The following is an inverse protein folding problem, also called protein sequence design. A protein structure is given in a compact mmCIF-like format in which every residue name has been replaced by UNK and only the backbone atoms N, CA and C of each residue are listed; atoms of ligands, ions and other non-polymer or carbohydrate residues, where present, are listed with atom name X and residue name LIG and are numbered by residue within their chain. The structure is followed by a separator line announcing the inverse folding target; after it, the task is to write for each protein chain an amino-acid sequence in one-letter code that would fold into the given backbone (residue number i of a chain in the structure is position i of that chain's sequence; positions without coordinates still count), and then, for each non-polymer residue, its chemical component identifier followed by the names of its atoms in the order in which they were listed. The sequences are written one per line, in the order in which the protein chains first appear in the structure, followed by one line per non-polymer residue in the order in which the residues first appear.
data_IF_225799579469
#
_entry.id   IF_225799579469
#
_cell.length_a   1.000
_cell.length_b   1.000
_cell.length_c   1.000
_cell.angle_alpha   90.00
_cell.angle_beta   90.00
_cell.angle_gamma   90.00
#
_symmetry.space_group_name_H-M   'P 1'
#
loop_
_entity.id
_entity.type
_entity.pdbx_description
1 polymer ?
#
# COMPACT_ATOMS: atom_id res chain seq x y z
N UNK A 1 15.22 7.20 -16.86
CA UNK A 1 15.36 7.44 -15.44
C UNK A 1 16.02 6.08 -14.87
N UNK A 2 16.84 5.79 -14.27
CA UNK A 2 16.70 4.47 -13.30
C UNK A 2 16.09 4.66 -11.91
N UNK A 3 15.14 4.38 -11.97
CA UNK A 3 14.12 4.44 -10.60
C UNK A 3 14.97 3.90 -9.38
N UNK A 4 15.27 4.19 -8.27
CA UNK A 4 15.61 3.25 -7.20
C UNK A 4 14.73 3.05 -5.74
N UNK A 5 14.32 2.03 -5.38
CA UNK A 5 13.37 2.12 -4.36
C UNK A 5 14.09 3.28 -3.35
N UNK A 6 12.92 3.37 -2.22
CA UNK A 6 13.22 4.13 -0.79
C UNK A 6 13.87 3.08 -0.29
N UNK A 7 15.20 3.78 0.83
CA UNK A 7 15.35 2.84 1.86
C UNK A 7 14.54 2.92 2.79
N UNK A 8 15.09 1.72 3.55
CA UNK A 8 13.97 1.14 4.89
C UNK A 8 13.76 2.60 5.80
N UNK A 9 14.89 3.20 6.15
CA UNK A 9 14.36 4.34 7.18
C UNK A 9 13.93 5.17 6.70
N UNK A 10 13.80 5.67 5.49
CA UNK A 10 12.97 6.34 4.90
C UNK A 10 11.26 5.89 5.05
N UNK A 11 11.13 4.78 4.66
CA UNK A 11 9.81 4.04 5.13
C UNK A 11 9.16 3.90 6.26
N UNK A 12 10.14 3.86 7.18
CA UNK A 12 9.68 4.12 8.78
C UNK A 12 9.33 5.33 8.99
N UNK A 13 10.28 6.77 8.62
CA UNK A 13 9.91 8.20 8.51
C UNK A 13 8.55 8.29 8.13
N UNK A 14 8.58 7.96 6.37
CA UNK A 14 7.01 8.37 5.83
C UNK A 14 5.77 7.33 7.06
N UNK A 15 5.71 6.03 7.96
CA UNK A 15 4.95 5.88 8.26
C UNK A 15 4.63 6.34 9.33
N UNK A 16 6.03 7.01 10.50
CA UNK A 16 5.60 7.90 11.26
C UNK A 16 4.87 8.99 11.12
N UNK A 17 5.13 9.80 10.21
CA UNK A 17 4.79 10.84 9.79
C UNK A 17 2.68 10.61 9.35
N UNK A 18 2.86 10.00 8.93
CA UNK A 18 1.45 9.54 8.63
C UNK A 18 0.64 9.11 10.38
N UNK A 19 1.18 8.70 10.77
CA UNK A 19 0.82 8.02 12.59
C UNK A 19 0.43 9.18 13.25
N UNK A 20 1.63 10.18 12.77
CA UNK A 20 1.10 11.17 13.76
C UNK A 20 -0.19 11.98 13.01
N UNK A 21 -1.20 11.85 12.49
CA UNK A 21 -1.88 12.12 11.66
C UNK A 21 -2.90 11.91 11.52
N UNK A 22 -2.55 10.27 12.15
CA UNK A 22 -4.00 9.44 12.43
C UNK A 22 -4.64 9.61 13.72
N UNK A 23 -5.78 9.64 13.26
CA UNK A 23 -7.04 9.65 14.55
C UNK A 23 -7.09 8.23 15.34
N UNK A 24 -7.28 8.67 16.89
CA UNK A 24 -6.98 7.28 17.86
C UNK A 24 -7.63 5.92 17.58
N UNK A 25 -8.82 6.21 16.46
CA UNK A 25 -10.00 4.82 15.95
C UNK A 25 -8.79 4.36 14.47
N UNK A 26 -8.22 5.12 13.80
CA UNK A 26 -7.02 4.53 12.63
C UNK A 26 -6.02 3.92 13.65
N UNK A 27 -5.60 4.88 14.53
CA UNK A 27 -4.14 4.39 15.34
C UNK A 27 -4.50 2.50 16.01
N UNK A 28 -5.44 2.56 16.60
CA UNK A 28 -6.08 1.11 17.09
C UNK A 28 -6.11 0.04 15.85
N UNK A 29 -6.72 0.59 14.73
CA UNK A 29 -6.90 -0.40 13.43
C UNK A 29 -5.35 -0.25 13.07
N UNK A 30 -4.38 0.49 12.60
CA UNK A 30 -2.83 0.13 12.27
C UNK A 30 -1.74 -0.49 13.09
N UNK A 31 -2.52 -0.48 14.74
CA UNK A 31 -1.70 -1.23 15.78
C UNK A 31 -2.09 -2.99 15.65
N UNK A 32 -3.18 -2.88 15.03
CA UNK A 32 -3.75 -4.72 14.89
C UNK A 32 -3.22 -5.06 13.72
N UNK A 33 -2.79 -4.22 12.73
CA UNK A 33 -2.37 -4.73 11.09
C UNK A 33 -1.44 -4.66 10.75
N UNK A 34 -0.74 -3.22 11.55
CA UNK A 34 0.75 -3.32 10.83
C UNK A 34 2.02 -4.71 10.82
N UNK A 35 2.41 -4.24 10.29
CA UNK A 35 3.89 -5.55 9.46
C UNK A 35 4.89 -4.84 10.01
N UNK A 36 6.07 -4.71 9.81
CA UNK A 36 7.29 -4.19 10.24
C UNK A 36 7.57 -3.57 8.56
N UNK A 37 8.13 -2.78 7.76
CA UNK A 37 8.33 -2.94 6.27
C UNK A 37 9.20 -3.85 5.80
N UNK A 38 8.48 -4.65 4.85
CA UNK A 38 9.25 -5.72 3.90
C UNK A 38 8.95 -5.62 2.32
N UNK A 39 9.68 -5.84 1.69
CA UNK A 39 9.94 -5.58 -0.35
C UNK A 39 8.74 -6.75 -0.19
N UNK A 40 7.95 -6.74 -1.01
CA UNK A 40 6.99 -7.91 -1.66
C UNK A 40 6.99 -7.50 -3.25
N UNK A 41 6.90 -8.54 -4.18
CA UNK A 41 7.03 -8.34 -5.73
C UNK A 41 6.02 -8.22 -6.02
N UNK A 42 6.02 -7.60 -7.05
CA UNK A 42 4.40 -6.92 -8.10
C UNK A 42 5.45 -7.21 -9.62
N UNK A 43 4.70 -8.05 -9.99
CA UNK A 43 4.99 -8.02 -11.65
C UNK A 43 3.63 -7.24 -12.72
N UNK A 44 4.10 -7.05 -13.34
CA UNK A 44 5.42 -6.32 -14.03
C UNK A 44 6.10 -5.07 -13.59
N UNK A 45 5.76 -4.56 -12.66
CA UNK A 45 6.21 -3.10 -12.15
C UNK A 45 7.41 -3.06 -10.99
N UNK A 46 7.54 -3.98 -10.50
CA UNK A 46 8.55 -4.24 -9.18
C UNK A 46 9.45 -4.28 -9.30
N UNK A 47 9.84 -4.97 -10.61
CA UNK A 47 11.08 -6.07 -11.00
C UNK A 47 12.40 -5.58 -10.62
N UNK A 48 12.36 -3.90 -11.12
CA UNK A 48 13.36 -3.21 -11.26
C UNK A 48 13.91 -2.59 -9.52
N UNK A 49 12.94 -2.73 -8.65
CA UNK A 49 12.92 -2.47 -7.37
C UNK A 49 13.48 -3.62 -6.31
N UNK A 50 13.21 -4.86 -6.90
CA UNK A 50 13.09 -5.75 -5.76
C UNK A 50 11.78 -5.84 -5.09
N UNK A 51 10.70 -5.43 -5.94
CA UNK A 51 9.05 -5.02 -4.96
C UNK A 51 9.36 -3.92 -4.36
N UNK A 52 7.64 -3.58 -3.78
CA UNK A 52 7.19 -2.70 -3.46
C UNK A 52 7.15 -2.79 -1.56
N UNK A 53 7.43 -1.91 -0.53
CA UNK A 53 6.95 -1.77 1.01
C UNK A 53 6.17 -2.05 1.16
N UNK A 54 6.23 -3.14 1.29
CA UNK A 54 4.52 -3.96 2.44
C UNK A 54 4.27 -3.08 3.79
N UNK A 55 3.60 -2.70 4.30
CA UNK A 55 3.39 -2.19 5.78
C UNK A 55 2.43 -2.51 6.45
N UNK A 56 1.70 -3.11 6.06
CA UNK A 56 0.22 -3.68 6.90
C UNK A 56 -0.49 -4.91 5.81
N UNK A 57 -1.51 -5.96 6.76
CA UNK A 57 -2.25 -7.04 6.15
C UNK A 57 -3.41 -7.33 7.11
N UNK A 58 -4.37 -7.04 6.35
CA UNK A 58 -5.62 -7.73 6.70
C UNK A 58 -6.54 -8.20 5.66
N UNK A 59 -7.01 -9.32 6.07
CA UNK A 59 -7.67 -11.00 5.39
C UNK A 59 -6.80 -11.52 4.35
N UNK A 60 -7.00 -10.94 3.13
CA UNK A 60 -6.02 -11.00 1.95
C UNK A 60 -5.90 -10.25 0.68
N UNK A 61 -5.46 -8.74 2.10
CA UNK A 61 -5.55 -7.56 1.75
C UNK A 61 -4.06 -6.95 1.94
N UNK A 62 -3.24 -6.04 1.02
CA UNK A 62 -2.14 -6.10 2.08
C UNK A 62 -1.85 -4.55 1.39
N UNK A 63 -1.26 -3.52 2.84
CA UNK A 63 -1.45 -2.21 2.26
C UNK A 63 0.40 -1.79 1.99
N UNK A 64 0.96 -0.96 0.92
CA UNK A 64 2.01 -1.27 0.43
C UNK A 64 2.32 0.28 -0.10
N UNK A 65 3.73 0.67 -0.39
CA UNK A 65 3.68 2.24 -0.93
C UNK A 65 4.73 1.99 -2.52
N UNK A 66 4.00 2.66 -3.21
CA UNK A 66 4.53 2.99 -4.34
C UNK A 66 5.52 3.97 -4.49
N UNK A 67 6.55 3.09 -4.01
CA UNK A 67 7.69 4.18 -4.43
C UNK A 67 8.11 5.47 -5.57
N UNK A 68 7.42 4.73 -6.86
CA UNK A 68 7.13 5.34 -8.21
C UNK A 68 6.02 6.41 -8.14
N UNK A 69 5.06 6.26 -7.52
CA UNK A 69 4.20 7.40 -7.69
C UNK A 69 4.08 8.12 -6.12
N UNK A 70 5.09 7.73 -5.32
CA UNK A 70 5.03 8.47 -4.08
C UNK A 70 3.40 8.64 -3.25
N UNK A 71 3.02 7.43 -2.79
CA UNK A 71 1.60 7.36 -2.18
C UNK A 71 1.56 5.54 -1.71
N UNK A 72 0.56 4.95 -1.42
CA UNK A 72 -0.09 3.99 -0.67
C UNK A 72 -0.98 3.68 -0.91
N UNK A 73 -1.21 2.31 -1.69
CA UNK A 73 -2.28 1.66 -2.35
C UNK A 73 -2.60 0.59 -1.47
N UNK A 74 -3.56 -0.17 -1.58
CA UNK A 74 -4.28 -1.74 -1.26
C UNK A 74 -4.35 -2.50 -2.63
N UNK A 75 -3.98 -3.48 -2.29
CA UNK A 75 -3.66 -4.63 -3.09
C UNK A 75 -4.75 -6.10 -2.39
N UNK A 76 -5.09 -7.32 -3.31
CA UNK A 76 -5.25 -8.21 -2.95
C UNK A 76 -3.58 -9.34 -3.09
N UNK A 77 -3.82 -10.24 -2.14
CA UNK A 77 -2.72 -10.81 -1.94
C UNK A 77 -3.37 -12.40 -2.37
N UNK A 78 -2.55 -13.48 -3.43
CA UNK A 78 -2.53 -14.79 -2.70
C UNK A 78 -1.73 -15.78 -2.47
N UNK A 79 -0.48 -15.28 -2.15
CA UNK A 79 0.23 -15.69 -1.73
C UNK A 79 1.21 -15.13 -0.86
N UNK A 80 2.16 -15.27 0.20
CA UNK A 80 2.46 -14.00 0.94
C UNK A 80 3.96 -13.83 0.01
N UNK A 81 4.12 -12.12 -0.03
CA UNK A 81 5.25 -11.74 -0.55
C UNK A 81 5.17 -11.54 -2.31
N UNK A 82 3.83 -11.67 -2.45
CA UNK A 82 3.26 -11.23 -3.61
C UNK A 82 2.07 -10.34 -3.65
N UNK A 83 2.37 -9.11 -4.95
CA UNK A 83 0.60 -8.06 -4.44
C UNK A 83 0.13 -8.26 -5.99
N UNK A 84 -0.74 -8.79 -5.79
CA UNK A 84 -1.54 -9.02 -7.02
C UNK A 84 -2.12 -7.72 -8.01
N UNK A 85 -2.51 -6.78 -7.58
CA UNK A 85 -2.97 -5.50 -8.36
C UNK A 85 -1.83 -4.50 -8.42
N UNK A 86 -1.23 -4.02 -9.27
CA UNK A 86 -0.37 -2.26 -9.31
C UNK A 86 -1.63 -1.26 -9.11
N UNK A 87 -1.28 -0.56 -8.55
CA UNK A 87 -2.41 0.69 -8.40
C UNK A 87 -1.08 2.45 -7.98
N UNK A 88 -1.65 3.50 -8.80
CA UNK A 88 -1.38 4.25 -8.92
C UNK A 88 -1.41 5.59 -7.78
N UNK A 89 -2.59 5.35 -7.11
CA UNK A 89 -3.12 6.37 -6.05
C UNK A 89 -1.50 6.82 -5.54
N UNK A 90 -2.10 8.42 -5.62
CA UNK A 90 -1.04 8.97 -4.30
C UNK A 90 -1.66 9.24 -2.94
N UNK A 91 -2.12 8.28 -2.35
CA UNK A 91 -2.87 8.22 -0.71
C UNK A 91 -1.95 8.51 0.51
N UNK A 92 -2.04 8.72 0.69
CA UNK A 92 -1.05 9.24 2.31
C UNK A 92 -1.57 7.87 3.25
N UNK A 93 -1.23 6.63 3.58
CA UNK A 93 -1.23 6.07 4.48
C UNK A 93 -2.31 5.88 6.15
N UNK A 94 -2.56 6.92 6.14
CA UNK A 94 -4.13 7.32 6.81
C UNK A 94 -5.29 7.38 5.96
N UNK A 95 -4.90 7.50 4.60
CA UNK A 95 -6.58 7.48 4.27
C UNK A 95 -6.68 6.01 3.76
N UNK A 96 -5.43 4.98 3.60
CA UNK A 96 -5.87 3.74 3.51
C UNK A 96 -6.45 3.28 4.64
N UNK A 97 -5.99 3.52 5.71
CA UNK A 97 -6.35 3.10 7.06
C UNK A 97 -7.86 3.58 7.19
N UNK A 98 -8.37 4.63 6.89
CA UNK A 98 -9.78 5.19 6.79
C UNK A 98 -10.43 4.38 5.84
N UNK A 99 -10.02 3.79 4.86
CA UNK A 99 -10.37 2.75 3.99
C UNK A 99 -10.90 1.40 4.67
N UNK A 100 -9.89 1.31 4.90
CA UNK A 100 -10.66 -0.01 5.51
C UNK A 100 -11.22 -0.07 6.95
N UNK A 101 -11.09 1.34 8.02
CA UNK A 101 -12.43 1.04 8.86
C UNK A 101 -13.52 1.38 8.00
N UNK A 102 -13.69 1.94 7.30
CA UNK A 102 -14.87 2.26 6.25
C UNK A 102 -15.38 0.60 5.74
N UNK A 103 -14.58 -0.28 4.62
CA UNK A 103 -14.82 -0.93 4.90
C UNK A 103 -15.20 -2.01 6.06
N UNK A 104 -14.91 -2.23 7.24
CA UNK A 104 -14.87 -2.95 8.09
C UNK A 104 -16.72 -2.67 8.36
N UNK A 105 -17.20 -1.18 8.25
CA UNK A 105 -18.34 -0.94 8.75
C UNK A 105 -19.27 -1.07 7.99
N UNK A 106 -19.23 -0.74 6.74
CA UNK A 106 -20.29 -0.65 5.43
C UNK A 106 -20.12 -2.29 4.99
N UNK A 107 -19.38 -3.29 5.10
CA UNK A 107 -19.08 -4.60 4.53
C UNK A 107 -18.66 -4.66 3.13
N UNK A 108 -18.29 -3.62 2.58
CA UNK A 108 -17.56 -3.23 0.99
C UNK A 108 -16.37 -2.62 1.16
N UNK A 109 -15.99 -2.59 -0.01
CA UNK A 109 -14.90 -1.31 -0.54
C UNK A 109 -15.61 -0.83 -0.94
N UNK A 110 -15.26 0.60 -1.10
CA UNK A 110 -15.65 2.01 -1.73
C UNK A 110 -14.44 2.64 -2.16
N UNK A 111 -13.63 2.35 -1.64
CA UNK A 111 -12.46 3.03 -2.12
C UNK A 111 -11.72 3.27 -3.60
N UNK A 112 -11.58 4.55 -4.46
CA UNK A 112 -11.17 4.43 -5.77
C UNK A 112 -9.74 3.95 -6.22
N UNK A 113 -9.45 3.30 -6.80
CA UNK A 113 -8.25 2.49 -7.28
C UNK A 113 -7.89 2.50 -8.91
N UNK A 114 -6.71 3.98 -8.62
CA UNK A 114 -6.20 3.79 -10.48
C UNK A 114 -4.92 2.96 -10.93
N UNK A 115 -5.59 2.67 -12.02
CA UNK A 115 -4.10 1.35 -12.16
C UNK A 115 -3.32 2.18 -13.32
N UNK A 116 -1.81 1.41 -13.78
CA UNK A 116 -1.04 1.70 -14.84
C UNK A 116 -1.81 1.74 -16.24
N UNK A 117 -1.10 2.74 -17.58
CA UNK A 117 -1.82 2.50 -18.70
C UNK A 117 -1.75 1.11 -18.98
N UNK A 118 -3.38 1.19 -19.39
CA UNK A 118 -3.64 -0.55 -20.54
C UNK A 118 -3.23 -0.07 -21.59
N UNK A 119 -2.67 -0.92 -22.31
CA UNK A 119 -2.21 -1.02 -23.46
C UNK A 119 -3.43 -1.11 -24.59
N UNK A 120 -4.04 -0.49 -25.28
CA UNK A 120 -4.77 -0.36 -26.16
C UNK A 120 -4.35 -1.27 -27.37
N UNK A 121 -4.55 -2.41 -27.16
CA UNK A 121 -4.14 -3.71 -28.33
C UNK A 121 -5.84 -4.02 -28.95
N UNK A 122 -6.10 -3.06 -29.62
CA UNK A 122 -7.28 -3.52 -30.76
C UNK A 122 -7.13 -4.54 -31.70
#
# INVERSE_FOLDING_TARGET
MNWTSIEEAEMLETINESYCRMTLEQRRLWEAIKLYPQKWSQEPYGDIGHGFWVVAIIGNTVIWFNDVEDGFNRSSFTEFGKINEYYCNQDDLECQIQNVLNQIRDGYDAAGYLGGPKSLIS
#
